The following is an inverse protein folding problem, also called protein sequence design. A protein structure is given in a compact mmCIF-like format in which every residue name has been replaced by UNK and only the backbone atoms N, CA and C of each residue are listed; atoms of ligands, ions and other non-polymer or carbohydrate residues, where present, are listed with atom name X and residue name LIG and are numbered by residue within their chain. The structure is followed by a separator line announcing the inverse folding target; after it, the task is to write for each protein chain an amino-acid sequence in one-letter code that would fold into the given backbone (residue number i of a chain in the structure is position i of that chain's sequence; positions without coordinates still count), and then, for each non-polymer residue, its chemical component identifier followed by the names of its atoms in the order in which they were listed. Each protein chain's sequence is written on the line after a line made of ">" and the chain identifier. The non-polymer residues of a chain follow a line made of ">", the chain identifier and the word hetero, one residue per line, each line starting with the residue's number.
data_IF_157730757412
#
_entry.id   IF_157730757412
#
_cell.length_a   1.000
_cell.length_b   1.000
_cell.length_c   1.000
_cell.angle_alpha   90.00
_cell.angle_beta   90.00
_cell.angle_gamma   90.00
#
_symmetry.space_group_name_H-M   'P 1'
#
loop_
_entity.id
_entity.type
_entity.pdbx_description
1 polymer ?
#
# COMPACT_ATOMS: atom_id res chain seq x y z
N UNK A 1 2.41 -17.50 8.13
CA UNK A 1 3.10 -16.06 7.78
C UNK A 1 2.26 -15.42 7.27
N UNK A 2 1.14 -14.73 7.67
CA UNK A 2 0.39 -13.96 6.87
C UNK A 2 0.82 -12.93 5.98
N UNK A 3 0.97 -12.66 4.72
CA UNK A 3 0.78 -11.93 4.02
C UNK A 3 0.25 -10.65 4.34
N UNK A 4 0.93 -9.90 4.30
CA UNK A 4 0.83 -8.80 4.52
C UNK A 4 -0.91 -8.40 3.38
N UNK A 5 -1.84 -8.05 4.20
CA UNK A 5 -2.93 -7.54 3.31
C UNK A 5 -2.73 -6.31 2.65
N UNK A 6 -2.33 -6.19 1.65
CA UNK A 6 -1.95 -4.90 0.56
C UNK A 6 -3.07 -4.65 -0.16
N UNK A 7 -3.97 -3.48 0.25
CA UNK A 7 -5.36 -3.24 0.39
C UNK A 7 -5.26 -3.28 -1.46
N UNK A 8 -5.73 -3.36 -2.26
CA UNK A 8 -5.95 -3.16 -3.53
C UNK A 8 -4.87 -4.16 -4.40
N UNK A 9 -3.95 -4.83 -3.62
CA UNK A 9 -3.58 -5.15 -4.91
C UNK A 9 -3.44 -7.04 -4.11
N UNK A 10 -4.24 -7.53 -4.41
CA UNK A 10 -4.26 -9.09 -4.70
C UNK A 10 -3.47 -9.40 -5.87
N UNK A 11 -2.76 -10.71 -5.62
CA UNK A 11 -1.67 -11.35 -6.34
C UNK A 11 -2.76 -12.94 -6.94
N UNK A 12 -2.48 -13.34 -8.22
CA UNK A 12 -2.85 -14.37 -8.55
C UNK A 12 -2.14 -14.72 -9.58
N UNK A 13 -2.26 -16.41 -10.04
CA UNK A 13 -1.68 -17.03 -11.14
C UNK A 13 -2.85 -16.71 -12.69
N UNK A 14 -2.76 -15.71 -13.45
CA UNK A 14 -4.12 -15.36 -14.40
C UNK A 14 -3.55 -16.46 -15.44
N UNK A 15 -4.63 -17.20 -15.78
CA UNK A 15 -4.55 -17.86 -16.88
C UNK A 15 -4.38 -17.12 -18.00
N UNK A 16 -3.31 -17.68 -19.10
CA UNK A 16 -3.54 -17.66 -20.66
C UNK A 16 -4.48 -17.96 -21.32
N UNK A 17 -4.81 -17.31 -22.35
CA UNK A 17 -5.85 -18.12 -23.22
C UNK A 17 -4.78 -18.31 -24.21
N UNK A 18 -5.34 -19.06 -25.23
CA UNK A 18 -4.56 -19.63 -26.44
C UNK A 18 -4.23 -18.15 -27.36
N UNK A 19 -5.49 -16.93 -27.66
CA UNK A 19 -4.83 -15.82 -28.10
C UNK A 19 -3.67 -14.62 -27.43
N UNK A 20 -3.30 -15.58 -26.15
CA UNK A 20 -2.13 -15.07 -25.31
C UNK A 20 -2.61 -14.02 -24.50
N UNK A 21 -4.33 -13.27 -24.68
CA UNK A 21 -4.83 -12.76 -23.52
C UNK A 21 -4.76 -13.44 -21.92
N UNK A 22 -5.06 -12.24 -21.13
CA UNK A 22 -5.47 -13.15 -19.70
C UNK A 22 -6.29 -12.68 -19.24
N UNK A 23 -6.52 -13.93 -18.32
CA UNK A 23 -7.85 -13.66 -17.82
C UNK A 23 -8.43 -13.13 -16.87
N UNK A 24 -9.23 -12.61 -16.42
CA UNK A 24 -9.08 -11.73 -15.71
C UNK A 24 -9.66 -12.08 -14.09
N UNK A 25 -9.51 -12.63 -13.67
CA UNK A 25 -9.64 -13.59 -12.37
C UNK A 25 -8.27 -14.90 -12.98
N UNK A 26 -8.20 -14.84 -11.10
CA UNK A 26 -7.92 -16.80 -10.70
C UNK A 26 -8.94 -17.86 -11.29
N UNK A 27 -9.87 -17.80 -10.78
CA UNK A 27 -11.59 -18.09 -11.52
C UNK A 27 -11.77 -18.39 -12.68
N UNK A 28 -11.58 -17.09 -13.72
CA UNK A 28 -11.85 -17.28 -15.18
C UNK A 28 -11.32 -19.06 -15.57
N UNK A 29 -10.55 -20.10 -15.29
CA UNK A 29 -10.39 -21.24 -15.44
C UNK A 29 -11.25 -21.48 -16.85
N UNK A 30 -10.63 -21.40 -18.00
CA UNK A 30 -11.56 -22.36 -19.33
C UNK A 30 -10.37 -23.37 -19.60
N UNK A 31 -11.00 -24.45 -20.22
CA UNK A 31 -10.37 -26.16 -20.11
C UNK A 31 -9.19 -25.58 -21.10
N UNK A 32 -9.05 -24.51 -22.18
CA UNK A 32 -8.46 -24.11 -23.11
C UNK A 32 -7.43 -23.64 -23.00
N UNK A 33 -6.88 -22.75 -21.77
CA UNK A 33 -5.77 -21.82 -21.12
C UNK A 33 -4.56 -22.87 -21.61
N UNK A 34 -3.41 -22.31 -22.19
CA UNK A 34 -2.07 -22.46 -22.26
C UNK A 34 -0.96 -22.18 -21.56
N UNK A 35 -1.02 -21.71 -20.27
CA UNK A 35 -0.36 -21.30 -19.02
C UNK A 35 -0.55 -20.44 -18.22
N UNK A 36 0.08 -19.66 -17.41
CA UNK A 36 0.00 -18.92 -16.46
C UNK A 36 0.88 -17.98 -16.47
N UNK A 37 0.69 -16.24 -16.21
CA UNK A 37 0.57 -15.25 -16.05
C UNK A 37 0.69 -14.73 -14.67
N UNK A 38 1.97 -13.99 -13.61
CA UNK A 38 2.08 -13.52 -12.82
C UNK A 38 0.87 -12.06 -12.21
N UNK A 39 -0.08 -11.73 -12.32
CA UNK A 39 -0.68 -10.52 -12.29
C UNK A 39 -1.29 -10.66 -11.05
N UNK A 40 -1.56 -9.45 -11.10
CA UNK A 40 -2.32 -8.39 -9.48
C UNK A 40 -3.64 -7.99 -9.95
N UNK A 41 -4.08 -8.04 -9.28
CA UNK A 41 -5.96 -6.79 -9.23
C UNK A 41 -5.40 -5.29 -9.53
N UNK A 42 -4.49 -4.83 -9.43
CA UNK A 42 -3.88 -3.29 -10.02
C UNK A 42 -3.97 -3.49 -11.08
N UNK A 43 -3.37 -3.95 -11.80
CA UNK A 43 -3.05 -4.48 -13.21
C UNK A 43 -2.24 -4.65 -13.94
N UNK A 44 -1.12 -4.79 -12.41
CA UNK A 44 0.45 -5.65 -12.84
C UNK A 44 0.13 -6.70 -13.14
N UNK A 45 1.00 -7.11 -14.45
CA UNK A 45 1.41 -8.30 -14.95
C UNK A 45 2.73 -8.35 -15.23
N UNK A 46 3.50 -10.22 -14.86
CA UNK A 46 4.77 -9.85 -15.57
C UNK A 46 4.84 -10.39 -16.72
N UNK A 47 6.38 -9.74 -16.99
CA UNK A 47 6.22 -10.77 -19.03
C UNK A 47 6.81 -12.30 -18.95
N UNK A 48 6.97 -13.16 -17.83
CA UNK A 48 7.32 -14.68 -18.15
C UNK A 48 5.70 -14.88 -17.79
N UNK A 49 5.81 -16.56 -18.87
CA UNK A 49 4.82 -16.91 -18.64
C UNK A 49 5.25 -18.45 -17.94
N UNK A 50 4.00 -19.42 -17.66
CA UNK A 50 4.12 -20.46 -16.75
C UNK A 50 3.79 -21.77 -17.77
N UNK A 51 4.02 -22.79 -17.58
CA UNK A 51 3.06 -24.28 -17.85
C UNK A 51 1.83 -24.30 -17.21
N UNK A 52 1.36 -24.47 -18.25
CA UNK A 52 -0.46 -25.01 -17.77
C UNK A 52 -0.55 -26.50 -16.74
N UNK A 53 0.40 -26.03 -15.47
CA UNK A 53 0.09 -27.36 -14.29
C UNK A 53 0.39 -26.42 -13.13
N UNK A 54 -0.40 -26.68 -12.07
CA UNK A 54 -0.22 -27.04 -10.72
C UNK A 54 1.02 -26.00 -10.38
N UNK A 55 2.15 -26.77 -10.74
CA UNK A 55 3.65 -25.85 -10.52
C UNK A 55 3.57 -24.60 -11.23
N UNK A 56 3.12 -24.61 -12.43
CA UNK A 56 3.65 -23.06 -13.34
C UNK A 56 2.45 -22.16 -12.76
N UNK A 57 1.05 -22.68 -11.89
CA UNK A 57 0.57 -21.58 -11.15
C UNK A 57 1.11 -21.40 -9.85
N UNK A 58 1.84 -22.05 -9.06
CA UNK A 58 2.62 -21.91 -7.70
C UNK A 58 3.59 -20.58 -8.28
N UNK A 59 4.25 -21.50 -9.50
CA UNK A 59 5.56 -20.42 -9.74
C UNK A 59 4.86 -18.62 -10.76
N UNK A 60 3.95 -18.79 -10.98
CA UNK A 60 3.19 -17.27 -10.95
C UNK A 60 2.97 -16.53 -9.79
N UNK A 61 2.26 -17.37 -9.17
CA UNK A 61 2.42 -16.65 -7.69
C UNK A 61 3.48 -16.21 -7.10
N UNK A 62 4.47 -17.08 -6.38
CA UNK A 62 5.85 -16.41 -6.21
C UNK A 62 6.44 -15.44 -7.30
N UNK A 63 6.31 -15.41 -8.37
CA UNK A 63 6.09 -14.22 -8.94
C UNK A 63 6.03 -12.97 -8.64
N UNK A 64 4.50 -12.99 -8.60
CA UNK A 64 3.99 -11.86 -8.14
C UNK A 64 4.33 -11.69 -6.47
N UNK A 65 4.93 -12.17 -5.72
CA UNK A 65 5.44 -12.04 -4.39
C UNK A 65 7.02 -11.54 -4.51
N UNK A 66 7.36 -11.38 -5.41
CA UNK A 66 8.78 -11.53 -5.59
C UNK A 66 9.38 -10.56 -6.22
N UNK A 67 8.16 -9.95 -7.47
CA UNK A 67 8.64 -9.56 -7.98
C UNK A 67 8.47 -7.65 -7.79
N UNK A 68 6.74 -7.76 -7.64
CA UNK A 68 5.55 -6.49 -7.41
C UNK A 68 5.24 -6.54 -5.77
N UNK A 69 4.82 -7.27 -4.75
CA UNK A 69 5.54 -6.92 -3.74
C UNK A 69 6.08 -6.33 -3.03
N UNK A 70 7.59 -6.49 -3.40
CA UNK A 70 8.60 -6.24 -2.67
C UNK A 70 8.30 -4.00 -2.43
N UNK A 71 8.06 -3.36 -3.92
CA UNK A 71 7.82 -2.12 -4.08
C UNK A 71 6.70 -1.45 -2.99
N UNK A 72 5.94 -2.07 -3.30
CA UNK A 72 4.78 -1.79 -2.56
C UNK A 72 4.87 -2.28 -0.93
N UNK A 73 5.66 -2.99 -0.29
CA UNK A 73 5.85 -2.86 1.42
C UNK A 73 6.78 -1.73 1.22
N UNK A 74 7.42 -1.21 0.34
CA UNK A 74 8.56 -0.49 0.72
C UNK A 74 7.76 0.90 0.82
N UNK A 75 6.82 1.10 -0.10
CA UNK A 75 5.91 2.25 -0.36
C UNK A 75 4.69 2.38 1.07
N UNK A 76 4.14 1.14 1.41
CA UNK A 76 3.81 1.15 2.67
C UNK A 76 4.20 1.47 3.92
N UNK A 77 3.31 1.89 5.23
CA UNK A 77 3.48 1.83 6.44
C UNK A 77 3.74 0.52 6.90
N UNK A 78 4.22 0.05 7.88
CA UNK A 78 4.42 -1.22 8.22
C UNK A 78 3.52 -1.66 8.85
N UNK A 79 2.65 -2.84 8.77
CA UNK A 79 1.33 -3.49 8.86
C UNK A 79 1.42 -3.37 10.98
N UNK A 80 2.53 -3.80 11.71
CA UNK A 80 2.61 -3.87 12.82
C UNK A 80 2.43 -2.31 13.59
N UNK A 81 2.73 -1.37 12.64
CA UNK A 81 2.88 0.41 12.70
C UNK A 81 1.21 0.35 12.51
N UNK A 82 0.74 0.33 11.85
CA UNK A 82 -1.28 0.22 11.69
C UNK A 82 -1.71 -0.12 12.75
N UNK A 83 -1.38 -1.27 13.27
CA UNK A 83 -2.15 -1.81 13.96
C UNK A 83 -1.69 -1.39 14.97
N UNK A 84 -0.74 -0.46 15.64
CA UNK A 84 -0.43 0.13 16.94
C UNK A 84 -0.97 1.39 16.78
N UNK A 85 -1.28 2.32 15.86
CA UNK A 85 -1.93 3.05 15.47
C UNK A 85 -3.55 2.70 15.44
N UNK A 86 -4.20 2.27 15.08
CA UNK A 86 -5.72 1.61 15.34
C UNK A 86 -5.84 1.38 16.81
N UNK A 87 -4.99 0.38 17.49
CA UNK A 87 -4.95 0.47 19.26
C UNK A 87 -5.01 1.54 19.55
N UNK A 88 -4.22 2.54 19.38
CA UNK A 88 -4.39 3.45 20.27
C UNK A 88 -5.32 4.44 19.94
N UNK A 89 -5.90 4.67 18.81
CA UNK A 89 -7.00 5.15 18.49
C UNK A 89 -8.40 4.69 18.89
N UNK A 90 -8.25 3.50 18.91
CA UNK A 90 -9.60 3.01 20.14
C UNK A 90 -9.42 3.01 21.48
N UNK A 91 -8.22 2.88 21.77
CA UNK A 91 -7.86 3.63 23.26
C UNK A 91 -8.40 5.09 23.92
N UNK A 92 -8.31 6.23 23.14
CA UNK A 92 -7.91 7.35 22.94
C UNK A 92 -9.62 7.60 22.87
N UNK A 93 -10.45 6.64 22.43
CA UNK A 93 -11.91 6.50 21.89
C UNK A 93 -12.32 6.53 23.37
N UNK A 94 -11.94 5.19 23.98
CA UNK A 94 -12.60 4.91 25.32
C UNK A 94 -12.31 5.89 26.09
N UNK A 95 -10.89 6.46 26.36
CA UNK A 95 -10.31 7.30 27.53
C UNK A 95 -11.54 8.65 27.35
N UNK A 96 -11.43 9.20 26.14
CA UNK A 96 -12.72 10.19 25.86
C UNK A 96 -13.96 10.05 26.52
N UNK A 97 -14.38 8.71 26.68
CA UNK A 97 -16.01 8.62 27.23
C UNK A 97 -15.40 8.13 28.61
N UNK A 98 -14.37 7.94 29.28
CA UNK A 98 -14.33 7.91 30.76
C UNK A 98 -14.37 8.87 31.63
N UNK A 99 -12.28 9.47 30.63
CA UNK A 99 -11.98 10.40 31.45
C UNK A 99 -11.77 11.80 30.47
N UNK A 100 -12.73 12.42 29.87
CA UNK A 100 -12.46 13.54 28.88
C UNK A 100 -11.35 14.62 29.34
N UNK A 101 -11.28 14.81 30.12
CA UNK A 101 -10.25 15.96 30.13
C UNK A 101 -8.28 15.36 30.00
N UNK A 102 -8.45 14.13 31.39
CA UNK A 102 -7.24 13.55 30.60
C UNK A 102 -6.75 12.74 29.54
N UNK A 103 -8.13 12.64 27.94
CA UNK A 103 -7.92 12.30 26.76
C UNK A 103 -7.81 13.67 26.23
N UNK A 104 -8.34 14.70 26.40
CA UNK A 104 -7.79 16.23 25.93
C UNK A 104 -6.18 16.33 26.21
N UNK A 105 -5.57 15.94 27.43
CA UNK A 105 -4.30 16.35 27.74
C UNK A 105 -3.76 14.91 26.73
N UNK A 106 -3.51 13.66 26.41
CA UNK A 106 -3.34 12.91 25.59
C UNK A 106 -3.32 13.46 24.14
N UNK A 107 -4.29 13.56 23.71
CA UNK A 107 -4.63 14.44 22.32
C UNK A 107 -3.55 15.44 21.81
N UNK A 108 -3.64 16.10 23.14
CA UNK A 108 -2.83 17.82 22.55
C UNK A 108 -1.00 17.25 22.76
N UNK A 109 -1.13 16.12 23.43
CA UNK A 109 0.50 15.91 23.39
C UNK A 109 0.34 15.26 21.66
N UNK A 110 -0.34 14.27 21.47
CA UNK A 110 -0.41 13.60 20.02
C UNK A 110 -0.39 14.94 19.06
N UNK A 111 -1.27 15.56 18.53
CA UNK A 111 -1.09 16.71 17.74
C UNK A 111 0.42 17.30 17.82
N UNK A 112 0.78 17.57 18.95
CA UNK A 112 2.22 18.78 19.11
C UNK A 112 3.11 18.11 18.34
N UNK A 113 3.43 16.33 18.25
CA UNK A 113 4.56 15.62 18.34
C UNK A 113 4.17 15.27 16.78
N UNK A 114 2.88 14.85 16.57
CA UNK A 114 2.20 14.63 15.12
C UNK A 114 2.86 15.68 13.88
N UNK A 115 2.66 17.20 14.35
CA UNK A 115 3.00 18.09 13.41
C UNK A 115 4.32 17.89 13.23
N UNK A 116 5.19 17.90 14.03
CA UNK A 116 6.73 18.35 13.91
C UNK A 116 7.18 17.04 13.08
N UNK A 117 6.58 15.75 13.53
CA UNK A 117 6.96 14.33 12.56
C UNK A 117 6.43 14.47 11.05
N UNK A 118 5.36 14.98 10.86
CA UNK A 118 4.71 15.50 9.70
C UNK A 118 5.66 16.12 8.41
N UNK A 119 5.95 17.35 9.31
CA UNK A 119 6.87 18.46 8.44
C UNK A 119 8.06 18.08 8.53
N UNK A 120 8.50 16.81 9.13
CA UNK A 120 10.17 16.23 8.72
C UNK A 120 10.12 15.05 7.68
N UNK A 121 8.58 14.49 7.76
CA UNK A 121 8.28 13.26 6.88
C UNK A 121 8.19 13.92 5.02
N UNK A 122 7.26 15.23 5.35
CA UNK A 122 7.85 16.04 3.62
C UNK A 122 9.02 16.10 3.32
N UNK A 123 9.47 16.81 4.19
CA UNK A 123 10.83 17.21 3.94
C UNK A 123 11.71 15.64 3.31
N UNK A 124 11.83 14.92 4.32
CA UNK A 124 12.74 13.91 3.74
C UNK A 124 11.98 13.02 2.14
N UNK A 125 10.54 13.05 2.35
CA UNK A 125 9.90 12.55 0.78
C UNK A 125 10.74 13.87 -0.57
N UNK A 126 10.43 15.04 0.33
CA UNK A 126 11.28 16.04 -1.07
C UNK A 126 12.68 16.07 -1.25
N UNK A 127 13.44 15.72 -0.23
CA UNK A 127 14.97 15.04 -0.17
C UNK A 127 15.10 14.08 -1.36
N UNK A 128 14.06 12.81 -1.22
CA UNK A 128 14.27 11.70 -1.73
C UNK A 128 13.84 12.16 -3.22
N UNK A 129 13.16 13.01 -3.85
CA UNK A 129 12.77 13.10 -4.95
C UNK A 129 11.48 12.92 -5.31
N UNK A 130 10.37 13.19 -4.41
CA UNK A 130 8.97 12.67 -4.51
C UNK A 130 8.68 14.27 -4.66
N UNK A 131 7.42 14.21 -5.75
CA UNK A 131 7.00 15.41 -5.99
C UNK A 131 5.70 15.94 -5.09
N UNK A 132 5.30 17.28 -5.56
CA UNK A 132 4.05 17.94 -4.74
C UNK A 132 2.48 16.87 -4.88
N UNK A 133 2.82 16.04 -5.80
CA UNK A 133 1.42 15.66 -6.39
C UNK A 133 1.68 13.77 -5.69
N UNK A 134 2.67 13.47 -5.62
CA UNK A 134 3.02 12.16 -4.70
C UNK A 134 2.41 12.36 -2.98
N UNK A 135 2.79 13.38 -2.44
CA UNK A 135 3.22 13.92 -1.56
C UNK A 135 1.47 14.23 -1.32
N UNK A 136 0.89 14.84 -2.07
CA UNK A 136 -0.86 14.92 -2.19
C UNK A 136 -1.27 13.57 -2.12
N UNK A 137 -1.11 13.29 -3.10
CA UNK A 137 -2.07 11.37 -2.84
C UNK A 137 -1.66 10.34 -2.03
N UNK A 138 -0.06 10.30 -1.47
CA UNK A 138 -0.10 9.95 0.13
C UNK A 138 -0.55 10.34 1.48
N UNK A 139 -1.35 11.69 1.01
CA UNK A 139 -1.97 12.39 2.39
C UNK A 139 -3.39 12.31 2.07
N UNK A 140 -3.57 11.96 0.81
CA UNK A 140 -4.77 12.18 0.17
C UNK A 140 -5.63 13.55 0.62
N UNK A 141 -4.67 14.68 -0.17
CA UNK A 141 -4.98 16.11 -0.52
C UNK A 141 -4.51 16.51 -1.89
N UNK A 142 -4.85 17.54 -1.95
CA UNK A 142 -4.90 18.07 -3.73
C UNK A 142 -2.96 18.68 -3.33
N UNK A 143 -2.33 18.69 -4.76
CA UNK A 143 -1.62 18.75 -4.92
C UNK A 143 -0.90 20.48 -4.56
N UNK A 144 -1.75 21.13 -5.00
CA UNK A 144 -2.02 22.66 -4.38
C UNK A 144 -2.50 22.81 -3.23
N UNK A 145 -2.84 22.56 -2.17
CA UNK A 145 -2.99 22.22 -0.57
C UNK A 145 -1.51 21.66 0.20
N UNK A 146 -0.88 20.66 -0.70
CA UNK A 146 0.17 20.38 -0.34
C UNK A 146 1.09 21.04 -0.10
N UNK A 147 1.37 21.33 -1.15
CA UNK A 147 2.56 22.69 -1.11
C UNK A 147 2.45 23.90 -1.05
N UNK A 148 1.12 24.14 -0.50
CA UNK A 148 0.68 25.66 -0.03
C UNK A 148 0.93 25.51 1.84
N UNK A 149 0.77 23.97 2.30
CA UNK A 149 0.50 24.01 3.68
C UNK A 149 2.38 23.75 4.08
N UNK A 150 3.31 22.72 2.98
CA UNK A 150 4.59 22.57 3.10
C UNK A 150 5.97 23.19 2.43
N UNK A 151 5.41 24.18 1.64
CA UNK A 151 6.74 25.00 0.71
C UNK A 151 7.35 25.64 1.62
N UNK A 152 7.14 26.31 3.01
CA UNK A 152 7.70 26.64 3.67
C UNK A 152 9.58 25.82 4.20
N UNK A 153 9.46 24.78 4.43
CA UNK A 153 9.40 23.89 5.65
C UNK A 153 10.54 23.38 4.38
N UNK A 154 10.31 23.21 2.86
CA UNK A 154 11.19 22.68 2.19
C UNK A 154 11.78 23.92 1.12
N UNK A 155 13.24 24.47 2.10
CA UNK A 155 13.94 24.96 1.03
C UNK A 155 14.29 24.69 0.07
N UNK A 156 15.15 25.35 -1.02
CA UNK A 156 15.20 24.93 -2.04
C UNK A 156 16.88 23.85 -2.05
#
# INVERSE_FOLDING_TARGET
>A
MSIADLPGHEGFAAPVLPGGELASSSSAFTRTFVGYQAACSCGWADQRRYSATPEGAKEAEYRWWSRHTPPLLAAAPPSWLVIKSNLLCEQVVKLASDRPLAALTLLSQVESWQRTLLDQAVAGARETGASWAEIGEAMGISKQAAHERFRAQVSP
#
